data_IF_413076914846
#
_entry.id   IF_413076914846
#
_cell.length_a   1.000
_cell.length_b   1.000
_cell.length_c   1.000
_cell.angle_alpha   90.00
_cell.angle_beta   90.00
_cell.angle_gamma   90.00
#
_symmetry.space_group_name_H-M   'P 1'
#
loop_
_entity.id
_entity.type
_entity.pdbx_description
1 polymer ?
#
# COMPACT_ATOMS: atom_id res chain seq x y z
N UNK A 1 9.84 -1.48 3.24
CA UNK A 1 9.14 -2.09 4.04
C UNK A 1 8.99 -3.55 3.31
N UNK A 2 10.43 -4.48 4.01
CA UNK A 2 10.12 -5.86 3.34
C UNK A 2 10.23 -6.70 4.47
N UNK A 3 8.95 -7.65 4.21
CA UNK A 3 8.87 -9.00 5.41
C UNK A 3 9.76 -9.74 4.94
N UNK A 4 11.15 -9.38 5.41
CA UNK A 4 12.58 -10.15 5.45
C UNK A 4 13.02 -11.83 6.37
N UNK A 5 11.98 -11.68 7.11
CA UNK A 5 12.05 -12.41 8.26
C UNK A 5 10.64 -13.22 9.01
N UNK A 6 9.51 -13.03 8.18
CA UNK A 6 8.19 -13.87 8.17
C UNK A 6 7.71 -14.77 7.53
N UNK A 7 8.33 -14.95 6.38
CA UNK A 7 7.72 -16.01 5.41
C UNK A 7 9.44 -17.05 4.57
N UNK A 8 9.32 -18.07 5.19
CA UNK A 8 10.10 -19.10 4.27
C UNK A 8 10.37 -18.70 3.14
N UNK A 9 11.58 -18.02 2.28
CA UNK A 9 12.14 -17.46 1.33
C UNK A 9 11.39 -17.86 -0.41
N UNK A 10 10.72 -19.92 -0.01
CA UNK A 10 11.13 -20.30 -1.54
C UNK A 10 9.82 -19.85 -1.56
N UNK A 11 8.51 -19.34 -0.87
CA UNK A 11 7.23 -19.59 -0.84
C UNK A 11 6.90 -17.75 -0.95
N UNK A 12 7.52 -17.28 -0.77
CA UNK A 12 7.13 -15.68 -0.43
C UNK A 12 6.30 -15.03 -1.86
N UNK A 13 6.50 -15.47 -2.96
CA UNK A 13 5.44 -14.83 -4.29
C UNK A 13 4.50 -15.33 -4.49
N UNK A 14 4.20 -16.89 -3.88
CA UNK A 14 2.60 -17.38 -3.67
C UNK A 14 2.24 -16.86 -2.56
N UNK A 15 2.73 -16.69 -1.15
CA UNK A 15 1.95 -16.23 0.06
C UNK A 15 1.60 -14.85 -0.33
N UNK A 16 2.43 -14.12 -1.12
CA UNK A 16 1.75 -12.69 -1.50
C UNK A 16 1.02 -12.29 -2.63
N UNK A 17 0.68 -13.48 -3.63
CA UNK A 17 -0.36 -13.17 -4.85
C UNK A 17 -1.46 -14.14 -3.98
N UNK A 18 -1.63 -15.12 -3.25
CA UNK A 18 -2.51 -15.54 -2.91
C UNK A 18 -3.30 -14.52 -1.81
N UNK A 19 -2.36 -13.76 -0.89
CA UNK A 19 -2.97 -12.83 -0.01
C UNK A 19 -3.73 -11.71 -0.98
N UNK A 20 -2.92 -11.45 -1.71
CA UNK A 20 -3.47 -9.78 -2.68
C UNK A 20 -5.39 -10.67 -3.88
N UNK A 21 -4.71 -12.18 -3.86
CA UNK A 21 -6.11 -12.49 -4.52
C UNK A 21 -7.38 -12.02 -3.73
N UNK A 22 -7.36 -12.66 -2.34
CA UNK A 22 -8.09 -13.06 -1.84
C UNK A 22 -8.15 -12.23 -0.82
N UNK A 23 -7.63 -10.52 -0.98
CA UNK A 23 -8.13 -9.02 0.03
C UNK A 23 -9.20 -8.71 -0.42
N UNK A 24 -9.75 -7.72 0.15
CA UNK A 24 -10.88 -7.00 -0.26
C UNK A 24 -10.20 -5.87 -0.59
N UNK A 25 -9.28 -5.00 -0.16
CA UNK A 25 -8.16 -3.65 -0.63
C UNK A 25 -7.16 -3.93 -0.35
N UNK A 26 -6.25 -3.25 -1.02
CA UNK A 26 -4.74 -3.31 -0.93
C UNK A 26 -4.24 -2.23 -0.29
N UNK A 27 -3.92 -2.24 1.13
CA UNK A 27 -3.09 -0.97 1.82
C UNK A 27 -1.82 -0.42 1.33
N UNK A 28 -1.35 0.85 0.51
CA UNK A 28 -0.46 0.64 0.16
C UNK A 28 0.37 2.30 0.80
N UNK A 29 1.43 1.59 1.70
CA UNK A 29 2.26 2.71 2.61
C UNK A 29 3.24 3.06 1.74
N UNK A 30 2.60 4.48 1.40
CA UNK A 30 4.00 5.12 0.50
C UNK A 30 4.93 5.71 1.70
N UNK A 31 6.07 5.43 1.24
CA UNK A 31 7.44 6.02 1.60
C UNK A 31 8.46 6.21 0.62
N UNK A 32 9.61 6.63 0.86
CA UNK A 32 10.58 6.76 0.30
C UNK A 32 11.06 4.80 -0.41
N UNK A 33 11.47 4.12 1.13
CA UNK A 33 11.82 3.15 1.03
C UNK A 33 10.83 1.93 0.17
N UNK A 34 9.43 2.39 0.34
CA UNK A 34 8.77 1.66 -0.42
C UNK A 34 9.00 1.63 -2.32
N UNK A 35 8.94 3.03 -2.35
CA UNK A 35 8.84 3.49 -4.05
C UNK A 35 10.34 2.40 -4.19
N UNK A 36 11.52 2.58 -3.45
CA UNK A 36 12.82 1.59 -3.98
C UNK A 36 13.10 0.18 -3.62
N UNK A 37 11.71 -0.21 -3.24
CA UNK A 37 11.78 -2.08 -2.66
C UNK A 37 10.99 -2.45 -4.65
N UNK A 38 11.54 -3.45 -5.05
CA UNK A 38 11.33 -4.07 -6.37
C UNK A 38 10.03 -5.08 -5.96
N UNK A 39 9.87 -5.59 -4.67
CA UNK A 39 9.17 -6.28 -4.39
C UNK A 39 7.71 -5.31 -4.63
N UNK A 40 7.49 -4.38 -3.01
CA UNK A 40 6.92 -3.70 -3.32
C UNK A 40 6.25 -2.74 -4.40
N UNK A 41 6.92 -3.21 -5.27
CA UNK A 41 6.52 -2.47 -7.21
C UNK A 41 6.18 -3.97 -7.32
N UNK A 42 5.87 -4.88 -7.69
CA UNK A 42 5.65 -5.70 -8.08
C UNK A 42 4.18 -6.73 -7.42
N UNK A 43 4.50 -6.13 -5.73
CA UNK A 43 3.03 -6.17 -5.33
C UNK A 43 2.14 -5.58 -5.84
N UNK A 44 2.40 -4.19 -5.48
CA UNK A 44 1.52 -3.04 -6.05
C UNK A 44 1.20 -3.24 -7.46
N UNK A 45 1.86 -3.71 -8.11
CA UNK A 45 1.33 -3.86 -9.95
C UNK A 45 0.53 -5.19 -10.04
N UNK A 46 0.86 -5.96 -9.50
CA UNK A 46 -0.21 -7.46 -8.95
C UNK A 46 -0.97 -6.70 -8.23
N UNK A 47 -1.72 -6.16 -7.40
CA UNK A 47 -2.82 -5.85 -7.16
C UNK A 47 -3.79 -5.10 -7.95
N UNK A 48 -3.16 -4.12 -8.84
CA UNK A 48 -3.67 -3.15 -9.75
C UNK A 48 -3.98 -3.95 -11.10
N UNK A 49 -3.01 -5.40 -11.40
CA UNK A 49 -3.57 -6.10 -12.09
C UNK A 49 -5.11 -7.07 -11.80
N UNK A 50 -4.78 -7.42 -11.12
CA UNK A 50 -6.07 -7.80 -10.24
C UNK A 50 -7.20 -7.41 -10.30
N UNK A 51 -7.12 -5.89 -10.54
CA UNK A 51 -8.31 -4.76 -9.88
C UNK A 51 -8.63 -5.31 -8.75
N UNK A 52 -7.91 -5.13 -7.71
CA UNK A 52 -7.91 -4.96 -6.34
C UNK A 52 -7.86 -3.44 -5.99
N UNK A 53 -8.99 -3.08 -5.00
CA UNK A 53 -9.14 -1.55 -5.01
C UNK A 53 -7.87 -1.62 -3.98
N UNK A 54 -7.34 -0.10 -4.02
CA UNK A 54 -5.89 0.69 -3.88
C UNK A 54 -6.24 1.53 -2.86
N UNK A 55 -5.64 1.49 -1.41
CA UNK A 55 -5.92 2.31 -0.45
C UNK A 55 -3.98 3.07 -0.38
N UNK A 56 -4.18 4.15 -0.87
CA UNK A 56 -2.50 4.80 -0.87
C UNK A 56 -2.78 5.80 0.70
N UNK A 57 -1.92 5.66 1.35
CA UNK A 57 -1.34 6.21 2.59
C UNK A 57 0.04 6.91 2.60
N UNK A 58 0.27 7.74 2.38
CA UNK A 58 1.19 8.91 2.79
C UNK A 58 1.84 8.73 3.94
N UNK A 59 3.00 8.19 4.02
CA UNK A 59 3.24 9.13 5.29
C UNK A 59 4.46 9.27 5.91
N UNK A 60 5.19 10.48 4.70
CA UNK A 60 6.50 11.41 4.59
C UNK A 60 5.33 12.42 4.51
N UNK A 61 5.85 13.66 5.44
CA UNK A 61 5.25 15.17 4.71
C UNK A 61 5.98 15.46 3.52
N UNK A 62 6.99 15.30 3.95
CA UNK A 62 8.40 16.69 3.03
C UNK A 62 9.00 15.28 1.72
N UNK A 63 8.41 13.98 1.38
CA UNK A 63 8.17 13.68 0.05
C UNK A 63 7.19 12.85 -0.59
N UNK A 64 7.35 13.24 -2.06
CA UNK A 64 6.22 12.92 -3.08
C UNK A 64 6.97 11.41 -3.44
N UNK A 65 6.01 10.57 -4.17
CA UNK A 65 5.87 9.95 -4.71
C UNK A 65 6.18 10.44 -6.27
N UNK A 66 6.84 9.57 -6.79
CA UNK A 66 7.90 9.92 -8.17
C UNK A 66 8.07 8.61 -8.98
N UNK A 67 8.78 8.70 -10.38
CA UNK A 67 8.99 8.05 -11.40
C UNK A 67 7.56 6.78 -11.37
N UNK A 68 7.67 5.37 -10.88
CA UNK A 68 6.88 5.00 -11.17
C UNK A 68 5.74 4.68 -10.07
N UNK A 69 6.05 4.86 -8.79
CA UNK A 69 5.31 5.45 -7.84
C UNK A 69 3.85 6.52 -8.12
N UNK A 70 4.57 7.63 -8.42
CA UNK A 70 3.64 8.51 -8.76
C UNK A 70 2.94 8.22 -10.03
N UNK A 71 3.37 8.11 -10.71
CA UNK A 71 2.47 7.11 -11.98
C UNK A 71 1.66 6.68 -12.13
N UNK A 72 2.15 5.27 -11.08
CA UNK A 72 0.44 4.52 -11.19
C UNK A 72 -0.26 5.03 -9.85
N UNK A 73 0.10 5.84 -8.86
CA UNK A 73 -1.06 6.45 -8.13
C UNK A 73 -1.53 7.76 -8.39
N UNK A 74 -1.26 8.09 -9.74
CA UNK A 74 -1.96 9.29 -10.25
C UNK A 74 -3.85 8.75 -10.26
N UNK A 75 -4.41 9.90 -9.57
CA UNK A 75 -5.86 9.96 -9.63
C UNK A 75 -6.22 9.06 -8.46
N UNK A 76 -5.70 8.59 -7.87
CA UNK A 76 -6.12 8.02 -6.45
C UNK A 76 -6.25 8.57 -5.55
N UNK A 77 -6.79 9.06 -4.48
CA UNK A 77 -7.47 9.85 -2.96
C UNK A 77 -5.86 9.52 -2.56
N UNK A 78 -5.20 9.63 -2.29
CA UNK A 78 -4.42 9.72 -0.66
C UNK A 78 -4.61 10.02 0.35
N UNK A 79 -4.64 9.02 1.75
CA UNK A 79 -4.68 9.84 2.91
C UNK A 79 -2.94 10.34 3.60
N UNK A 80 -3.42 11.07 4.12
CA UNK A 80 -2.21 11.74 4.86
C UNK A 80 -2.09 11.39 6.18
N UNK A 81 -1.20 10.20 6.51
CA UNK A 81 -0.75 10.04 7.59
C UNK A 81 -0.09 10.45 8.88
N UNK A 82 1.22 11.29 8.05
CA UNK A 82 2.09 11.97 8.60
C UNK A 82 1.85 13.17 9.73
N UNK A 83 0.76 13.50 9.32
CA UNK A 83 0.40 14.83 10.31
C UNK A 83 -0.58 15.03 11.18
N UNK A 84 -0.30 13.73 11.91
CA UNK A 84 -1.02 13.18 13.06
C UNK A 84 -0.74 13.49 14.89
N UNK A 85 -0.77 14.11 15.20
CA UNK A 85 -0.71 14.06 16.86
C UNK A 85 -2.47 13.01 17.15
N UNK A 86 -3.37 12.77 16.52
CA UNK A 86 -4.13 11.46 17.06
C UNK A 86 -3.91 11.21 15.63
N UNK A 87 -3.21 9.34 15.97
CA UNK A 87 -3.41 8.28 15.47
C UNK A 87 -4.71 7.44 15.32
N UNK A 88 -5.71 7.85 16.47
CA UNK A 88 -7.54 7.33 16.45
C UNK A 88 -8.19 7.59 15.03
N UNK A 89 -7.80 9.41 14.90
CA UNK A 89 -8.98 9.54 13.96
C UNK A 89 -8.46 9.07 12.36
N UNK A 90 -7.07 9.87 12.47
CA UNK A 90 -7.18 8.70 10.42
C UNK A 90 -7.01 7.43 10.27
N UNK A 91 -6.97 6.37 11.88
CA UNK A 91 -7.56 4.97 12.12
C UNK A 91 -8.71 4.71 11.61
N UNK A 92 -10.28 5.70 12.05
CA UNK A 92 -11.36 5.92 11.51
C UNK A 92 -11.20 6.01 10.34
N UNK A 93 -10.83 7.43 9.77
CA UNK A 93 -10.79 7.39 8.05
C UNK A 93 -10.49 6.32 7.37
N UNK A 94 -9.42 5.60 7.61
CA UNK A 94 -8.95 4.47 7.16
C UNK A 94 -9.79 3.59 7.19
N UNK A 95 -10.77 2.91 8.22
CA UNK A 95 -11.95 2.18 8.40
C UNK A 95 -12.67 2.28 7.61
N UNK A 96 -12.98 3.77 7.38
CA UNK A 96 -14.49 4.29 6.90
C UNK A 96 -14.13 4.26 5.14
N UNK A 97 -13.09 4.24 4.68
CA UNK A 97 -12.66 3.94 3.39
C UNK A 97 -12.29 2.71 2.95
N UNK A 98 -11.69 1.70 3.68
CA UNK A 98 -11.82 0.33 3.43
C UNK A 98 -13.37 -0.40 3.49
N UNK A 99 -14.48 -0.02 4.56
CA UNK A 99 -15.66 0.12 4.29
C UNK A 99 -16.43 0.29 3.24
N UNK A 100 -16.17 1.53 2.50
CA UNK A 100 -16.98 1.83 1.89
C UNK A 100 -16.19 1.05 0.51
N UNK A 101 -14.78 0.36 0.08
CA UNK A 101 -14.91 -0.70 -0.88
C UNK A 101 -14.80 -2.18 -1.19
N UNK A 102 -15.33 -2.48 0.14
CA UNK A 102 -16.61 -3.94 0.10
C UNK A 102 -17.81 -3.44 0.28
#
# INVERSE_FOLDING_TARGET
MDIKSGLPSKNLYEGLSHAIENSSCFVCFMTPDYQESDFCKQEFQYAKQRRIPIIPLKLDENWEPTNWLGLLTVGLVWLDFYRTKDFKTKASELHGRICATV
#
